data_IF_962142174415
#
_entry.id   IF_962142174415
#
_cell.length_a   1.000
_cell.length_b   1.000
_cell.length_c   1.000
_cell.angle_alpha   90.00
_cell.angle_beta   90.00
_cell.angle_gamma   90.00
#
_symmetry.space_group_name_H-M   'P 1'
#
loop_
_entity.id
_entity.type
_entity.pdbx_description
1 polymer ?
#
# COMPACT_ATOMS: atom_id res chain seq x y z
N UNK A 1 -5.24 -55.13 85.00
CA UNK A 1 -3.93 -54.65 84.91
C UNK A 1 -4.49 -53.62 83.14
N UNK A 2 -4.69 -52.47 83.41
CA UNK A 2 -4.26 -51.38 82.00
C UNK A 2 -4.92 -51.33 81.10
N UNK A 3 -5.64 -50.78 80.76
CA UNK A 3 -6.05 -49.60 79.30
C UNK A 3 -5.35 -49.88 78.37
N UNK A 4 -6.00 -49.71 77.30
CA UNK A 4 -6.13 -48.57 76.29
C UNK A 4 -6.34 -48.70 74.79
N UNK A 5 -7.53 -47.66 75.10
CA UNK A 5 -7.28 -46.37 74.05
C UNK A 5 -8.19 -46.48 72.65
N UNK A 6 -9.39 -45.90 72.28
CA UNK A 6 -9.93 -45.86 70.82
C UNK A 6 -8.91 -44.43 70.03
N UNK A 7 -9.07 -44.94 68.96
CA UNK A 7 -8.95 -44.38 67.83
C UNK A 7 -9.84 -44.63 66.66
N UNK A 8 -10.51 -43.59 66.18
CA UNK A 8 -11.67 -43.34 65.53
C UNK A 8 -11.02 -43.40 64.14
N UNK A 9 -11.03 -43.74 62.83
CA UNK A 9 -10.97 -43.59 62.10
C UNK A 9 -11.46 -42.78 61.11
N UNK A 10 -11.55 -41.39 60.76
CA UNK A 10 -12.71 -40.64 60.35
C UNK A 10 -12.77 -40.86 58.79
N UNK A 11 -13.77 -41.34 58.19
CA UNK A 11 -14.13 -41.48 56.80
C UNK A 11 -14.22 -40.30 56.01
N UNK A 12 -13.34 -40.22 55.06
CA UNK A 12 -12.64 -39.00 54.14
C UNK A 12 -13.52 -39.18 53.13
N UNK A 13 -15.01 -38.67 53.08
CA UNK A 13 -15.81 -38.58 51.83
C UNK A 13 -15.26 -37.40 50.56
N UNK A 14 -14.88 -37.93 50.13
CA UNK A 14 -14.87 -37.13 48.80
C UNK A 14 -15.86 -36.72 48.12
N UNK A 15 -16.03 -35.30 48.28
CA UNK A 15 -16.64 -34.86 47.53
C UNK A 15 -16.74 -34.28 46.34
N UNK A 16 -16.50 -35.46 45.18
CA UNK A 16 -16.64 -34.96 43.63
C UNK A 16 -17.55 -33.21 43.91
N UNK A 17 -16.95 -32.25 43.85
CA UNK A 17 -17.27 -30.96 43.46
C UNK A 17 -17.43 -30.58 41.71
N UNK A 18 -18.70 -31.15 41.21
CA UNK A 18 -19.26 -30.70 39.67
C UNK A 18 -19.78 -29.10 39.88
N UNK A 19 -18.41 -28.24 39.33
CA UNK A 19 -19.27 -27.09 39.78
C UNK A 19 -19.06 -26.55 38.18
N UNK A 20 -20.39 -26.68 37.60
CA UNK A 20 -21.10 -25.09 36.55
C UNK A 20 -19.92 -24.32 36.09
N UNK A 21 -19.68 -24.46 34.65
CA UNK A 21 -20.65 -23.80 33.61
C UNK A 21 -20.62 -22.43 33.27
N UNK A 22 -19.50 -22.04 31.89
CA UNK A 22 -20.01 -21.09 30.94
C UNK A 22 -18.39 -21.55 30.16
N UNK A 23 -18.56 -22.18 29.65
CA UNK A 23 -17.22 -22.13 28.57
C UNK A 23 -18.24 -20.93 27.29
N UNK A 24 -17.49 -20.02 27.88
CA UNK A 24 -17.39 -18.89 26.67
C UNK A 24 -16.06 -19.02 25.89
N UNK A 25 -16.21 -20.26 25.13
CA UNK A 25 -14.70 -20.41 24.31
C UNK A 25 -14.82 -19.26 23.80
N UNK A 26 -14.51 -18.31 23.73
CA UNK A 26 -13.57 -16.79 23.27
C UNK A 26 -13.14 -17.62 21.73
N UNK A 27 -14.13 -17.57 20.91
CA UNK A 27 -13.47 -17.94 19.30
C UNK A 27 -12.26 -17.45 19.11
N UNK A 28 -11.09 -17.97 19.64
CA UNK A 28 -9.88 -17.54 19.01
C UNK A 28 -10.15 -16.82 17.41
N UNK A 29 -9.61 -15.44 17.13
CA UNK A 29 -9.87 -15.03 15.97
C UNK A 29 -9.09 -15.53 15.23
N UNK A 30 -9.79 -16.54 14.24
CA UNK A 30 -9.00 -17.13 13.08
C UNK A 30 -8.43 -15.88 12.27
N UNK A 31 -6.56 -15.94 12.29
CA UNK A 31 -6.33 -15.13 11.12
C UNK A 31 -5.78 -16.13 9.73
N UNK A 32 -6.17 -15.12 8.42
CA UNK A 32 -5.44 -15.56 7.42
C UNK A 32 -4.91 -14.74 6.68
N UNK A 33 -4.09 -14.58 5.05
CA UNK A 33 -3.67 -13.92 4.89
C UNK A 33 -4.24 -13.41 3.21
N UNK A 34 -3.84 -12.17 2.64
CA UNK A 34 -4.35 -11.98 1.43
C UNK A 34 -3.56 -11.17 0.44
N UNK A 35 -2.90 -11.03 -0.86
CA UNK A 35 -2.32 -10.00 -1.21
C UNK A 35 -3.26 -9.36 -2.67
N UNK A 36 -2.90 -7.70 -2.70
CA UNK A 36 -3.16 -6.79 -3.31
C UNK A 36 -1.92 -6.92 -4.16
N UNK A 37 -2.41 -7.01 -5.46
CA UNK A 37 -1.78 -6.52 -6.48
C UNK A 37 -1.99 -5.19 -7.53
N UNK A 38 -1.04 -4.64 -7.62
CA UNK A 38 -1.42 -2.99 -8.42
C UNK A 38 -0.53 -3.57 -10.21
N UNK A 39 -1.76 -4.16 -10.89
CA UNK A 39 -1.14 -4.43 -12.29
C UNK A 39 -1.05 -3.04 -12.50
N UNK A 40 0.08 -3.03 -13.50
CA UNK A 40 0.57 -1.69 -14.09
C UNK A 40 0.31 -2.13 -15.63
N UNK A 41 -0.43 -0.73 -16.41
CA UNK A 41 -0.58 -0.89 -17.37
C UNK A 41 -0.76 0.69 -18.11
N UNK A 42 -0.74 0.80 -19.31
CA UNK A 42 -1.21 2.19 -19.90
C UNK A 42 -2.53 1.41 -20.75
N UNK A 43 -3.44 1.99 -20.64
CA UNK A 43 -4.62 1.43 -21.11
C UNK A 43 -5.16 0.27 -20.84
N UNK A 44 -4.91 -0.50 -22.05
CA UNK A 44 -4.69 -2.35 -22.01
C UNK A 44 -3.73 -2.80 -22.29
N UNK A 45 -2.54 -1.94 -22.29
CA UNK A 45 -1.15 -2.96 -22.68
C UNK A 45 -0.05 -3.01 -20.86
N UNK A 46 0.45 -4.19 -21.07
CA UNK A 46 1.21 -3.90 -20.03
C UNK A 46 2.28 -2.77 -19.70
N UNK A 47 2.22 -2.46 -18.59
CA UNK A 47 3.37 -1.41 -18.45
C UNK A 47 4.47 -1.94 -18.51
N UNK A 48 5.59 -1.44 -19.03
CA UNK A 48 6.79 -2.03 -19.08
C UNK A 48 8.34 -0.57 -19.17
N UNK A 49 9.06 -0.72 -18.58
CA UNK A 49 10.49 0.52 -18.92
C UNK A 49 10.73 0.42 -20.12
N UNK A 50 11.42 1.76 -20.48
CA UNK A 50 11.64 1.42 -22.60
C UNK A 50 11.15 0.95 -23.31
N UNK A 51 9.58 1.10 -23.02
CA UNK A 51 8.79 0.71 -24.16
C UNK A 51 7.72 2.17 -24.75
N UNK A 52 7.64 2.22 -25.86
CA UNK A 52 6.65 3.21 -26.35
C UNK A 52 5.48 2.89 -26.34
N UNK A 53 4.29 3.63 -25.26
CA UNK A 53 3.05 4.20 -25.47
C UNK A 53 2.59 5.54 -26.15
N UNK A 54 1.60 5.51 -26.41
CA UNK A 54 0.67 6.34 -27.24
C UNK A 54 0.00 7.13 -26.26
N UNK A 55 0.20 8.35 -25.40
CA UNK A 55 -0.84 8.39 -24.45
C UNK A 55 -1.61 10.11 -24.75
N UNK A 56 -2.93 10.39 -25.12
CA UNK A 56 -3.16 11.92 -26.09
C UNK A 56 -2.80 11.69 -27.15
N UNK A 57 -2.15 11.03 -28.29
CA UNK A 57 -1.69 11.33 -29.53
C UNK A 57 0.06 11.64 -29.47
N UNK A 58 0.89 11.47 -28.78
CA UNK A 58 1.93 11.46 -28.20
C UNK A 58 2.51 10.26 -27.66
N UNK A 59 3.56 10.13 -27.93
CA UNK A 59 4.97 9.13 -27.79
C UNK A 59 5.22 9.07 -26.50
N UNK A 60 4.99 8.30 -25.59
CA UNK A 60 6.19 8.71 -24.21
C UNK A 60 6.96 7.34 -23.78
N UNK A 61 8.15 7.26 -23.79
CA UNK A 61 8.94 5.87 -23.33
C UNK A 61 9.16 6.61 -21.50
N UNK A 62 8.73 5.40 -20.80
CA UNK A 62 8.60 5.83 -19.51
C UNK A 62 10.43 4.69 -18.57
N UNK A 63 11.17 5.25 -17.91
CA UNK A 63 12.06 4.63 -17.44
C UNK A 63 12.05 4.58 -15.56
N UNK A 64 10.93 4.95 -15.29
CA UNK A 64 10.45 4.94 -14.15
C UNK A 64 8.69 5.03 -13.62
N UNK A 65 8.30 4.07 -12.64
CA UNK A 65 6.74 4.59 -12.23
C UNK A 65 7.03 4.11 -11.15
N UNK A 66 6.90 4.75 -9.93
CA UNK A 66 7.16 4.41 -8.04
C UNK A 66 6.13 5.07 -7.76
N UNK A 67 5.57 4.90 -6.77
CA UNK A 67 3.96 5.21 -5.68
C UNK A 67 4.10 4.66 -4.51
N UNK A 68 4.21 5.47 -3.29
CA UNK A 68 3.77 4.68 -2.32
C UNK A 68 2.24 4.46 -1.96
N UNK A 69 2.14 3.17 -1.40
CA UNK A 69 0.89 2.82 -1.09
C UNK A 69 0.57 2.81 0.40
N UNK A 70 -0.08 3.66 1.28
CA UNK A 70 -0.23 3.52 2.45
C UNK A 70 -1.62 3.62 3.54
N UNK A 71 -1.51 3.11 4.66
CA UNK A 71 -2.96 3.43 5.54
C UNK A 71 -3.64 2.31 4.94
N UNK A 72 -3.35 1.12 4.40
CA UNK A 72 -4.34 -0.20 3.97
C UNK A 72 -5.18 -0.85 5.23
N UNK A 73 -6.45 -0.49 4.46
CA UNK A 73 -7.88 -1.20 5.58
C UNK A 73 -8.32 -1.99 4.64
N UNK A 74 -9.20 -3.03 5.54
CA UNK A 74 -10.32 -3.82 4.47
C UNK A 74 -11.55 -3.43 5.62
N UNK A 75 -12.39 -3.42 4.90
CA UNK A 75 -14.10 -3.45 5.61
C UNK A 75 -14.75 -4.09 5.66
N UNK A 76 -14.93 -4.68 6.30
CA UNK A 76 -15.81 -6.21 6.53
C UNK A 76 -17.29 -6.23 6.21
N UNK A 77 -18.05 -6.91 5.37
CA UNK A 77 -19.81 -6.81 5.53
C UNK A 77 -20.54 -6.38 6.53
N UNK A 78 -20.00 -6.26 7.78
CA UNK A 78 -20.98 -5.63 8.92
C UNK A 78 -20.14 -4.36 9.15
N UNK A 79 -19.40 -3.58 8.24
CA UNK A 79 -19.00 -2.48 8.57
C UNK A 79 -17.69 -2.46 8.71
N UNK A 80 -17.15 -3.65 9.83
CA UNK A 80 -15.69 -3.24 10.75
C UNK A 80 -14.44 -3.05 9.84
N UNK A 81 -13.87 -2.04 10.61
CA UNK A 81 -12.57 -1.67 9.77
C UNK A 81 -11.47 -2.50 10.30
N UNK A 82 -10.97 -3.43 9.34
CA UNK A 82 -9.68 -3.83 9.56
C UNK A 82 -8.05 -2.64 9.01
N UNK A 83 -7.47 -2.56 10.01
CA UNK A 83 -6.40 -1.79 9.27
C UNK A 83 -4.88 -2.79 9.15
N UNK A 84 -4.37 -2.71 8.63
CA UNK A 84 -2.71 -3.06 8.66
C UNK A 84 -2.02 -1.88 9.30
N UNK A 85 -1.13 -2.17 10.58
CA UNK A 85 -0.01 -1.77 11.48
C UNK A 85 1.47 -1.63 9.92
N UNK A 86 2.42 -0.27 9.96
CA UNK A 86 2.95 -0.13 9.52
C UNK A 86 2.64 -0.23 8.27
N UNK A 87 1.74 0.21 7.43
CA UNK A 87 1.44 0.19 6.00
C UNK A 87 2.00 1.15 5.25
N UNK A 88 3.32 0.68 4.67
CA UNK A 88 4.14 1.75 3.81
C UNK A 88 4.70 0.59 3.18
N UNK A 89 4.07 0.91 1.53
CA UNK A 89 4.23 -0.13 0.38
C UNK A 89 5.07 0.76 -0.37
N UNK A 90 6.37 0.32 -1.04
CA UNK A 90 6.51 1.52 -2.57
C UNK A 90 5.98 0.26 -3.44
N UNK A 91 5.04 0.40 -4.59
CA UNK A 91 5.31 -0.30 -5.65
C UNK A 91 5.99 0.50 -6.18
N UNK A 92 6.69 -0.01 -7.72
CA UNK A 92 7.38 0.49 -8.36
C UNK A 92 7.88 -0.74 -9.61
N UNK A 93 8.07 0.17 -10.51
CA UNK A 93 8.99 -0.29 -11.92
C UNK A 93 10.18 0.36 -12.14
N UNK A 94 11.55 0.53 -11.59
CA UNK A 94 12.20 1.42 -11.95
C UNK A 94 13.29 0.39 -12.53
N UNK A 95 14.81 1.73 -12.93
CA UNK A 95 15.90 1.16 -13.56
C UNK A 95 16.66 1.73 -12.20
N UNK A 96 18.15 1.16 -12.14
CA UNK A 96 18.72 1.63 -11.13
C UNK A 96 19.02 3.33 -11.09
N UNK A 97 18.83 3.27 -9.59
CA UNK A 97 18.94 5.00 -8.99
C UNK A 97 20.02 5.77 -8.46
N UNK A 98 20.81 6.41 -9.03
CA UNK A 98 21.37 6.93 -7.80
C UNK A 98 21.09 8.16 -6.68
N UNK A 99 21.17 7.57 -5.47
CA UNK A 99 20.94 7.97 -4.40
C UNK A 99 21.97 9.10 -2.94
N UNK A 100 21.48 9.58 -2.31
CA UNK A 100 22.31 10.14 -1.81
C UNK A 100 24.00 11.01 -2.54
N UNK A 101 23.56 12.09 -3.57
CA UNK A 101 24.41 12.42 -4.15
C UNK A 101 25.21 11.31 -5.20
N UNK A 102 24.70 10.38 -5.06
CA UNK A 102 25.65 8.44 -5.92
C UNK A 102 26.28 8.48 -4.82
N UNK A 103 26.53 8.40 -3.56
CA UNK A 103 26.76 7.64 -2.23
C UNK A 103 26.45 6.55 -2.42
N UNK A 104 25.41 6.10 -2.84
CA UNK A 104 24.61 4.93 -3.06
C UNK A 104 23.82 4.50 -4.10
N UNK A 105 23.61 3.12 -4.52
CA UNK A 105 22.38 3.23 -5.62
C UNK A 105 21.36 2.36 -5.23
N UNK A 106 20.38 2.49 -5.22
CA UNK A 106 19.16 2.07 -5.27
C UNK A 106 19.09 0.56 -6.64
N UNK A 107 18.75 -0.80 -6.66
CA UNK A 107 18.55 -1.35 -7.61
C UNK A 107 17.66 -1.21 -8.30
N UNK A 108 17.84 -1.78 -9.96
CA UNK A 108 16.46 -1.98 -10.72
C UNK A 108 15.34 -2.73 -9.85
N UNK A 109 14.22 -2.34 -9.76
CA UNK A 109 13.52 -3.09 -8.81
C UNK A 109 12.04 -3.24 -9.75
N UNK A 110 11.19 -4.36 -9.70
CA UNK A 110 9.85 -4.20 -10.33
C UNK A 110 9.05 -4.68 -8.72
N UNK A 111 8.40 -4.20 -8.47
CA UNK A 111 7.22 -4.82 -7.43
C UNK A 111 5.69 -4.52 -7.66
N UNK A 112 4.88 -5.34 -7.44
CA UNK A 112 3.24 -4.39 -7.75
C UNK A 112 2.18 -5.26 -7.13
N UNK A 113 3.11 -6.16 -6.11
CA UNK A 113 2.85 -7.17 -4.79
C UNK A 113 2.68 -6.56 -3.26
N UNK A 114 1.82 -6.23 -2.60
CA UNK A 114 1.69 -6.33 -0.96
C UNK A 114 0.75 -7.56 -0.91
N UNK A 115 1.82 -8.18 0.73
CA UNK A 115 0.97 -9.34 1.51
C UNK A 115 0.77 -8.63 2.60
N UNK A 116 -0.65 -8.47 2.59
CA UNK A 116 -1.27 -8.68 4.09
C UNK A 116 -1.41 -9.96 5.14
N UNK A 117 -0.91 -9.81 5.91
CA UNK A 117 -0.87 -10.50 6.92
C UNK A 117 -1.20 -10.56 8.28
N UNK A 118 -1.86 -11.53 8.89
CA UNK A 118 -2.77 -11.41 10.08
C UNK A 118 -4.11 -10.78 9.99
N UNK A 119 -4.60 -11.21 8.80
CA UNK A 119 -5.75 -10.48 8.54
C UNK A 119 -7.00 -11.27 9.16
N UNK A 120 -7.81 -10.94 10.18
CA UNK A 120 -8.80 -11.50 10.97
C UNK A 120 -9.72 -12.40 9.81
N UNK A 121 -9.82 -13.49 9.57
CA UNK A 121 -10.89 -14.24 8.77
C UNK A 121 -12.15 -13.76 8.92
N UNK A 122 -12.96 -13.48 7.87
CA UNK A 122 -13.74 -12.65 7.44
C UNK A 122 -14.26 -12.59 5.84
N UNK A 123 -15.48 -11.89 5.70
CA UNK A 123 -15.61 -11.27 4.28
C UNK A 123 -15.85 -9.89 4.35
N UNK A 124 -14.90 -9.34 3.25
CA UNK A 124 -14.95 -8.12 3.08
C UNK A 124 -14.91 -7.69 1.94
N UNK A 125 -15.71 -6.16 1.92
CA UNK A 125 -16.50 -5.58 0.93
C UNK A 125 -15.55 -4.52 -0.05
N UNK A 126 -15.13 -4.13 1.08
CA UNK A 126 -14.16 -2.60 0.60
C UNK A 126 -12.95 -2.93 0.62
N UNK A 127 -11.99 -2.14 0.38
CA UNK A 127 -10.76 -2.37 -0.03
C UNK A 127 -10.38 -0.31 0.61
N UNK A 128 -9.53 0.31 1.22
CA UNK A 128 -9.21 1.18 1.35
C UNK A 128 -7.91 1.09 1.49
N UNK A 129 -7.06 2.53 1.03
CA UNK A 129 -5.48 2.77 0.86
C UNK A 129 -5.07 4.32 0.99
N UNK A 130 -4.19 4.70 1.09
CA UNK A 130 -3.90 5.92 -0.11
C UNK A 130 -2.69 5.83 -0.61
N UNK A 131 -2.64 6.96 -1.08
CA UNK A 131 -0.93 7.19 -1.80
C UNK A 131 -0.57 8.58 -1.77
N UNK A 132 0.54 7.77 -1.02
CA UNK A 132 1.44 9.09 -0.68
C UNK A 132 1.60 8.81 0.78
N UNK A 133 2.36 9.62 1.62
CA UNK A 133 2.70 9.23 3.00
C UNK A 133 2.20 10.54 3.79
N UNK A 134 1.57 9.91 4.92
CA UNK A 134 0.68 10.93 6.32
C UNK A 134 1.21 12.12 6.67
N UNK A 135 1.15 13.47 6.90
CA UNK A 135 1.74 14.35 7.11
C UNK A 135 2.54 14.16 8.70
N UNK A 136 2.52 13.16 9.67
CA UNK A 136 2.92 12.66 10.41
C UNK A 136 4.21 12.34 10.48
N UNK A 137 4.80 11.13 9.38
CA UNK A 137 5.87 10.50 8.47
C UNK A 137 6.50 11.58 7.51
N UNK A 138 5.63 12.38 7.19
CA UNK A 138 6.36 13.25 5.93
C UNK A 138 7.08 14.56 6.69
N UNK A 139 6.43 15.19 7.50
CA UNK A 139 6.76 16.26 8.08
C UNK A 139 8.06 15.48 9.37
N UNK A 140 8.21 14.53 9.64
CA UNK A 140 9.32 14.00 10.41
C UNK A 140 9.75 12.43 9.71
N UNK A 141 10.92 12.93 8.93
CA UNK A 141 11.43 11.52 8.24
C UNK A 141 12.43 10.89 9.31
N UNK A 142 12.46 11.34 10.63
CA UNK A 142 13.06 10.26 11.47
C UNK A 142 12.37 8.89 11.84
N UNK A 143 10.86 8.94 11.78
CA UNK A 143 9.96 8.29 12.08
C UNK A 143 10.27 6.98 10.48
N UNK A 144 10.56 5.84 10.76
CA UNK A 144 10.69 4.92 9.57
C UNK A 144 9.79 3.42 9.65
N UNK A 145 8.65 3.85 9.98
CA UNK A 145 7.85 2.79 9.89
C UNK A 145 7.58 2.29 8.60
N UNK A 146 7.31 0.59 8.40
CA UNK A 146 7.18 0.59 7.30
C UNK A 146 8.36 0.01 6.95
N UNK A 147 8.42 0.53 5.07
CA UNK A 147 9.40 0.64 4.47
C UNK A 147 10.01 1.79 4.03
N UNK A 148 9.41 2.80 4.95
CA UNK A 148 10.02 4.16 4.72
C UNK A 148 11.64 4.82 5.43
N UNK A 149 12.24 4.85 4.30
CA UNK A 149 13.58 4.98 4.19
C UNK A 149 13.85 6.24 3.25
N UNK A 150 15.13 6.85 3.22
CA UNK A 150 15.42 7.96 3.01
C UNK A 150 16.53 7.29 1.68
N UNK A 151 16.99 6.09 1.48
CA UNK A 151 18.05 4.82 0.88
C UNK A 151 16.59 4.70 -0.33
N UNK A 152 15.39 4.88 -0.56
CA UNK A 152 14.82 4.02 -1.35
C UNK A 152 14.77 5.21 -2.58
N UNK A 153 15.56 6.14 -2.30
CA UNK A 153 15.11 7.48 -3.03
C UNK A 153 13.97 8.38 -3.77
N UNK A 154 13.13 8.00 -2.61
CA UNK A 154 11.52 8.28 -3.16
C UNK A 154 11.28 9.75 -1.77
N UNK A 155 12.65 11.07 -1.70
CA UNK A 155 12.92 12.23 -1.20
C UNK A 155 13.10 13.31 -1.79
N UNK A 156 12.43 14.44 -1.64
CA UNK A 156 13.11 15.45 -1.72
C UNK A 156 13.85 16.05 -0.55
N UNK A 157 15.07 16.49 -1.00
CA UNK A 157 16.29 16.82 -0.16
C UNK A 157 16.76 18.39 -0.57
N UNK A 158 16.69 18.91 0.33
CA UNK A 158 16.88 20.29 -0.46
C UNK A 158 17.95 21.14 0.47
N UNK A 159 18.54 22.08 0.17
CA UNK A 159 20.04 22.71 0.09
C UNK A 159 19.68 23.36 1.95
N UNK A 160 18.47 23.53 2.48
CA UNK A 160 18.23 23.84 4.02
C UNK A 160 17.93 22.52 4.60
N UNK A 161 18.26 21.37 3.86
CA UNK A 161 17.96 20.11 4.87
C UNK A 161 16.36 19.59 5.19
N UNK A 162 15.13 20.54 3.95
CA UNK A 162 14.06 20.36 4.53
C UNK A 162 13.52 18.90 3.57
N UNK A 163 13.38 17.45 4.24
CA UNK A 163 13.30 16.59 3.51
C UNK A 163 11.82 15.91 3.76
N UNK A 164 11.15 16.08 2.68
CA UNK A 164 9.68 15.14 2.60
C UNK A 164 9.70 14.28 1.23
N UNK A 165 9.06 13.16 1.41
CA UNK A 165 8.37 12.46 1.00
C UNK A 165 8.13 13.22 -0.61
N UNK A 166 8.68 12.58 -1.70
CA UNK A 166 8.15 11.89 -3.08
C UNK A 166 7.07 10.81 -3.10
N UNK A 167 5.57 10.92 -3.16
CA UNK A 167 4.76 10.48 -3.11
C UNK A 167 4.72 9.27 -4.17
N UNK A 168 4.65 9.94 -5.29
CA UNK A 168 4.90 9.49 -6.32
C UNK A 168 5.55 10.39 -7.19
N UNK A 169 6.33 9.33 -8.41
CA UNK A 169 7.29 9.63 -9.51
C UNK A 169 6.92 8.74 -10.72
N UNK A 170 6.77 9.49 -11.94
CA UNK A 170 6.88 8.83 -13.26
C UNK A 170 7.50 9.66 -13.99
N UNK A 171 8.76 9.20 -14.35
CA UNK A 171 9.65 9.53 -15.46
C UNK A 171 9.96 8.90 -16.83
N UNK A 172 10.07 9.42 -17.91
CA UNK A 172 10.77 8.72 -18.93
C UNK A 172 10.71 10.29 -20.20
N UNK A 173 10.49 10.06 -21.62
CA UNK A 173 10.67 10.83 -22.58
C UNK A 173 10.01 11.30 -23.32
N UNK A 174 9.33 12.01 -23.66
CA UNK A 174 8.01 12.07 -25.15
C UNK A 174 9.58 12.44 -25.95
N UNK A 175 8.73 11.04 -27.05
CA UNK A 175 9.38 10.78 -28.07
C UNK A 175 9.38 11.42 -29.65
N UNK A 176 7.81 12.03 -29.40
CA UNK A 176 7.20 12.56 -30.37
C UNK A 176 7.68 13.92 -31.69
N UNK A 177 8.77 14.26 -30.74
CA UNK A 177 9.64 15.69 -31.30
C UNK A 177 10.95 14.80 -31.63
N UNK A 178 11.38 15.64 -32.81
CA UNK A 178 12.93 15.07 -33.42
C UNK A 178 14.14 14.68 -32.56
N UNK A 179 14.46 15.83 -31.32
CA UNK A 179 14.81 15.44 -29.83
C UNK A 179 14.07 15.19 -29.13
N UNK A 180 14.15 14.26 -28.16
CA UNK A 180 13.33 13.67 -27.40
C UNK A 180 13.76 14.22 -26.16
N UNK A 181 12.04 14.97 -25.49
CA UNK A 181 11.99 15.78 -24.39
C UNK A 181 11.77 14.94 -23.09
N UNK A 182 12.93 15.26 -22.24
CA UNK A 182 12.46 14.67 -20.73
C UNK A 182 11.11 14.70 -20.30
N UNK A 183 10.73 14.22 -19.49
CA UNK A 183 9.40 13.90 -18.74
C UNK A 183 9.68 13.76 -17.30
N UNK A 184 9.17 14.66 -16.32
CA UNK A 184 8.91 14.07 -15.05
C UNK A 184 7.84 14.33 -14.04
N UNK A 185 6.81 13.82 -13.29
CA UNK A 185 5.67 14.06 -12.80
C UNK A 185 5.74 13.33 -11.64
N UNK A 186 6.08 14.09 -10.93
CA UNK A 186 5.99 14.04 -9.09
C UNK A 186 5.03 14.69 -8.33
N UNK A 187 4.34 13.88 -6.96
CA UNK A 187 3.66 13.92 -6.58
C UNK A 187 4.50 14.30 -5.10
N UNK A 188 3.88 15.37 -3.56
CA UNK A 188 3.86 15.12 -2.51
C UNK A 188 3.78 16.44 -1.66
N UNK A 189 3.70 16.40 -0.69
CA UNK A 189 3.21 17.95 0.26
C UNK A 189 2.15 16.77 0.70
N UNK A 190 2.03 17.34 2.20
CA UNK A 190 0.93 16.64 2.66
C UNK A 190 -0.36 16.97 1.78
N UNK A 191 -0.68 18.24 1.38
CA UNK A 191 -2.05 18.55 1.04
C UNK A 191 -2.42 17.53 -0.64
N UNK A 192 -1.64 16.69 -0.92
CA UNK A 192 -1.60 16.07 -1.85
C UNK A 192 -1.99 14.17 -1.46
N UNK A 193 -1.64 14.06 -0.04
CA UNK A 193 -2.34 12.82 0.18
C UNK A 193 -3.60 12.58 -0.32
N UNK A 194 -3.89 11.25 -0.46
CA UNK A 194 -5.17 10.92 -1.08
C UNK A 194 -5.56 9.19 -0.78
N UNK A 195 -6.68 9.19 -0.16
CA UNK A 195 -7.38 8.09 0.29
C UNK A 195 -8.42 7.48 -1.10
N UNK A 196 -8.23 6.81 -1.05
CA UNK A 196 -8.95 5.91 -2.26
C UNK A 196 -9.68 4.52 -1.55
N UNK A 197 -10.61 4.76 -2.30
CA UNK A 197 -11.69 3.94 -1.26
C UNK A 197 -12.44 2.63 -2.65
N UNK A 198 -12.55 1.44 -2.57
CA UNK A 198 -12.61 0.77 -3.64
C UNK A 198 -13.38 -0.04 -2.92
N UNK A 199 -14.67 0.10 -3.76
CA UNK A 199 -16.01 -1.61 -3.09
C UNK A 199 -15.69 -2.52 -4.19
N UNK A 200 -15.73 -3.63 -3.26
CA UNK A 200 -15.02 -4.43 -4.75
C UNK A 200 -16.42 -5.36 -4.89
N UNK A 201 -16.21 -5.95 -6.09
CA UNK A 201 -17.52 -6.30 -6.95
C UNK A 201 -17.90 -7.85 -6.41
N UNK A 202 -16.99 -8.28 -5.91
CA UNK A 202 -17.36 -10.09 -5.10
C UNK A 202 -16.81 -9.73 -3.67
N UNK A 203 -16.96 -9.95 -2.53
CA UNK A 203 -16.60 -10.48 -1.38
C UNK A 203 -14.83 -10.79 -1.25
N UNK A 204 -14.15 -10.58 -0.49
CA UNK A 204 -12.71 -11.09 -0.08
C UNK A 204 -13.11 -11.92 0.80
N UNK A 205 -13.26 -13.20 0.44
CA UNK A 205 -12.93 -14.32 2.11
C UNK A 205 -11.96 -14.60 2.04
N UNK A 206 -11.18 -14.13 3.60
CA UNK A 206 -10.18 -14.42 4.63
C UNK A 206 -10.34 -15.76 5.37
N UNK A 207 -9.59 -17.05 5.45
CA UNK A 207 -9.27 -17.63 6.19
C UNK A 207 -7.84 -17.85 6.58
N UNK A 208 -7.76 -19.22 7.40
CA UNK A 208 -6.32 -19.82 7.92
C UNK A 208 -6.09 -20.80 6.91
N UNK A 209 -6.97 -21.12 5.63
CA UNK A 209 -6.78 -22.27 4.73
C UNK A 209 -6.29 -21.28 3.46
N UNK A 210 -7.01 -20.33 3.32
CA UNK A 210 -7.36 -19.57 1.81
C UNK A 210 -6.13 -18.46 1.67
N UNK A 211 -5.22 -18.67 1.12
CA UNK A 211 -4.54 -17.38 0.31
C UNK A 211 -5.41 -16.79 -0.80
N UNK A 212 -6.05 -15.44 -0.88
CA UNK A 212 -7.07 -14.46 -1.20
C UNK A 212 -6.34 -13.38 -2.04
N UNK A 213 -7.04 -12.65 -2.83
CA UNK A 213 -6.05 -12.04 -3.52
C UNK A 213 -6.97 -11.01 -4.08
N UNK A 214 -6.63 -9.47 -3.81
CA UNK A 214 -7.63 -8.77 -4.86
C UNK A 214 -6.76 -8.24 -5.75
N UNK A 215 -6.76 -8.18 -6.82
CA UNK A 215 -6.20 -7.41 -8.21
C UNK A 215 -7.15 -6.63 -8.76
N UNK A 216 -6.05 -5.29 -8.62
CA UNK A 216 -5.89 -4.03 -9.13
C UNK A 216 -5.63 -3.83 -10.71
N UNK A 217 -6.22 -2.63 -11.74
CA UNK A 217 -5.40 -2.50 -12.78
C UNK A 217 -5.19 -0.88 -12.11
N UNK A 218 -4.31 -0.46 -12.53
CA UNK A 218 -3.24 0.63 -12.27
C UNK A 218 -3.08 1.07 -13.86
N UNK A 219 -3.71 2.04 -14.00
CA UNK A 219 -3.82 2.80 -15.16
C UNK A 219 -2.76 3.77 -15.70
N UNK A 220 -1.52 3.97 -16.08
CA UNK A 220 -0.59 4.68 -15.95
C UNK A 220 -0.80 6.04 -16.74
N UNK A 221 -1.71 6.21 -17.33
CA UNK A 221 -2.19 7.07 -18.50
C UNK A 221 -2.73 7.81 -17.55
N UNK A 222 -3.66 7.55 -16.80
CA UNK A 222 -4.45 7.77 -16.38
C UNK A 222 -4.07 8.49 -14.73
N UNK A 223 -2.74 8.66 -14.56
CA UNK A 223 -1.62 9.55 -13.78
C UNK A 223 -1.55 11.23 -14.49
N UNK A 224 -1.81 10.76 -15.59
CA UNK A 224 -1.58 12.23 -15.95
C UNK A 224 -3.19 12.32 -17.09
N UNK A 225 -4.09 12.57 -16.77
CA UNK A 225 -4.92 12.58 -17.43
C UNK A 225 -5.60 13.74 -17.37
N UNK A 226 -6.18 14.38 -18.43
CA UNK A 226 -6.17 16.12 -18.65
C UNK A 226 -5.30 17.07 -18.45
N UNK A 227 -3.91 16.36 -18.26
CA UNK A 227 -2.53 16.94 -18.89
C UNK A 227 -1.59 16.84 -19.65
N UNK A 228 -1.10 18.07 -20.03
CA UNK A 228 -0.20 18.09 -21.46
C UNK A 228 0.84 17.98 -20.99
N UNK A 229 1.52 17.02 -21.15
CA UNK A 229 2.70 16.67 -20.34
C UNK A 229 3.82 17.30 -21.84
N UNK A 230 2.82 17.29 -23.04
CA UNK A 230 3.89 17.94 -24.13
C UNK A 230 4.39 19.65 -23.95
N UNK A 231 3.06 20.27 -23.87
CA UNK A 231 3.69 21.89 -23.26
C UNK A 231 4.09 21.63 -21.49
N UNK A 232 3.73 21.18 -20.51
CA UNK A 232 4.26 21.04 -19.46
C UNK A 232 5.19 19.46 -18.91
N UNK A 233 6.60 19.63 -18.97
CA UNK A 233 7.07 17.73 -19.04
C UNK A 233 7.68 17.70 -17.36
N UNK A 234 7.33 18.84 -16.70
CA UNK A 234 7.81 18.75 -15.45
C UNK A 234 6.81 19.45 -14.47
N UNK A 235 6.42 18.33 -14.01
CA UNK A 235 5.31 18.43 -13.09
C UNK A 235 5.86 18.46 -11.06
N UNK A 236 5.47 19.32 -10.70
CA UNK A 236 5.98 19.25 -9.21
C UNK A 236 5.66 20.22 -8.29
N UNK A 237 6.45 20.37 -7.16
CA UNK A 237 5.84 21.37 -6.01
C UNK A 237 5.99 23.25 -6.74
N UNK A 238 6.76 23.36 -7.67
CA UNK A 238 6.79 24.21 -8.91
C UNK A 238 5.15 24.56 -9.63
N UNK A 239 4.95 23.32 -9.83
CA UNK A 239 2.98 23.45 -10.67
C UNK A 239 2.50 22.67 -9.85
N UNK A 240 1.91 23.97 -8.70
CA UNK A 240 1.11 22.87 -7.49
C UNK A 240 0.02 22.64 -7.92
N UNK A 241 -0.61 23.52 -8.58
CA UNK A 241 -2.42 22.92 -9.61
C UNK A 241 -2.27 21.56 -10.44
N UNK A 242 -1.30 21.57 -10.90
CA UNK A 242 -1.03 20.14 -11.73
C UNK A 242 -0.61 18.92 -10.78
N UNK A 243 0.12 19.52 -10.25
CA UNK A 243 0.73 18.21 -9.05
C UNK A 243 -0.60 18.00 -8.29
N UNK A 244 -1.53 18.56 -7.85
CA UNK A 244 -2.93 18.26 -7.01
C UNK A 244 -3.86 18.10 -8.30
N UNK A 245 -4.18 18.12 -8.97
CA UNK A 245 -4.52 17.30 -10.22
C UNK A 245 -3.91 15.87 -11.08
N UNK A 246 -2.89 15.50 -10.57
CA UNK A 246 -1.77 14.18 -10.65
C UNK A 246 -2.46 13.53 -9.12
N UNK A 247 -2.41 13.57 -8.08
CA UNK A 247 -2.77 13.18 -7.16
C UNK A 247 -4.20 12.95 -7.11
N UNK A 248 -5.05 13.79 -7.54
CA UNK A 248 -6.44 13.57 -7.79
C UNK A 248 -6.51 12.82 -8.57
N UNK A 249 -5.81 12.48 -9.90
CA UNK A 249 -6.04 10.94 -10.47
C UNK A 249 -5.57 10.20 -9.86
N UNK A 250 -4.83 9.78 -9.07
CA UNK A 250 -4.23 8.49 -8.58
C UNK A 250 -5.96 8.21 -7.77
N UNK A 251 -6.78 9.31 -6.75
CA UNK A 251 -7.89 9.04 -6.22
C UNK A 251 -9.06 8.75 -7.16
N UNK A 252 -8.91 8.75 -8.25
CA UNK A 252 -10.70 9.24 -8.89
C UNK A 252 -10.57 8.09 -10.26
N UNK A 253 -9.26 7.93 -11.03
CA UNK A 253 -8.81 7.13 -12.04
C UNK A 253 -8.08 6.37 -12.14
N UNK A 254 -7.29 6.10 -11.34
CA UNK A 254 -6.00 5.47 -11.87
C UNK A 254 -6.45 3.88 -11.09
N UNK A 255 -7.06 3.30 -10.37
CA UNK A 255 -7.12 2.32 -9.51
C UNK A 255 -8.56 1.37 -9.99
N UNK A 256 -8.74 0.77 -10.46
CA UNK A 256 -10.00 0.17 -11.24
C UNK A 256 -9.75 -1.58 -10.32
N UNK A 257 -10.91 -2.56 -10.24
CA UNK A 257 -10.62 -4.03 -9.48
C UNK A 257 -10.63 -4.33 -11.02
N UNK A 258 -9.49 -5.45 -10.96
CA UNK A 258 -9.69 -6.45 -12.01
C UNK A 258 -9.67 -8.02 -12.02
N UNK A 259 -9.89 -8.48 -10.60
CA UNK A 259 -10.78 -9.67 -9.89
C UNK A 259 -10.51 -9.39 -8.38
N UNK A 260 -11.36 -10.52 -7.74
CA UNK A 260 -10.93 -10.63 -6.22
C UNK A 260 -11.43 -12.62 -6.52
N UNK A 261 -9.86 -12.76 -5.44
CA UNK A 261 -10.24 -14.15 -5.52
C UNK A 261 -9.59 -14.98 -4.28
#
# INVERSE_FOLDING_TARGET
MKNFINFALAFIAIISLNSCSNDDAQAVAAYGTAQINFDSKVATADFALNTPFTISGQSYQFDRLRYWISDVKLVSDKNETYGLSNSFFLIEETTEIKVQDGKYTYPARKREAVDLKAVPSGSYTKLIFSVGVDAAHNDNMSIQDGELSQLNGMTNISWMWHTSYIFSSLTGKNMTPETPVAIAVETGLNTNYRTVEITLPTALVISADKSSKINLNVDVEKIVNEIDLAATPKISAKTPELMTKVADNYKKTVFTVKSVE
#
